data_IF_769448356656
#
_entry.id   IF_769448356656
#
_cell.length_a   1.000
_cell.length_b   1.000
_cell.length_c   1.000
_cell.angle_alpha   90.00
_cell.angle_beta   90.00
_cell.angle_gamma   90.00
#
_symmetry.space_group_name_H-M   'P 1'
#
loop_
_entity.id
_entity.type
_entity.pdbx_description
1 polymer ?
#
# COMPACT_ATOMS: atom_id res chain seq x y z
N UNK A 1 -3.14 -10.13 -3.64
CA UNK A 1 -1.89 -8.99 -3.71
C UNK A 1 -1.35 -8.81 -5.17
N UNK A 2 -1.54 -7.78 -5.85
CA UNK A 2 -0.93 -7.43 -7.29
C UNK A 2 0.33 -6.77 -7.00
N UNK A 3 0.65 -7.13 -8.23
CA UNK A 3 2.02 -6.91 -8.11
C UNK A 3 2.55 -5.89 -9.36
N UNK A 4 3.04 -4.42 -9.60
CA UNK A 4 3.04 -3.95 -11.03
C UNK A 4 4.67 -3.63 -10.83
N UNK A 5 5.25 -3.49 -11.66
CA UNK A 5 6.37 -2.75 -11.71
C UNK A 5 5.98 -0.98 -11.68
N UNK A 6 7.28 -0.68 -11.86
CA UNK A 6 7.50 0.93 -11.43
C UNK A 6 6.78 1.68 -13.18
N UNK A 7 7.21 0.97 -14.43
CA UNK A 7 6.33 1.36 -15.32
C UNK A 7 4.90 0.91 -15.57
N UNK A 8 4.66 -0.33 -15.30
CA UNK A 8 3.48 -0.27 -14.91
C UNK A 8 2.58 0.11 -14.45
N UNK A 9 2.60 0.42 -12.90
CA UNK A 9 2.20 1.68 -11.98
C UNK A 9 2.15 2.76 -13.08
N UNK A 10 3.16 3.92 -13.86
CA UNK A 10 2.76 5.06 -14.31
C UNK A 10 2.11 4.61 -16.06
N UNK A 11 2.08 3.86 -16.28
CA UNK A 11 1.54 3.16 -17.47
C UNK A 11 -0.29 3.26 -17.38
N UNK A 12 -0.24 2.00 -16.13
CA UNK A 12 -1.60 1.80 -16.05
C UNK A 12 -1.95 2.06 -14.17
N UNK A 13 -1.86 3.63 -14.01
CA UNK A 13 -2.42 4.04 -13.25
C UNK A 13 -3.49 3.91 -12.45
N UNK A 14 -4.33 4.01 -13.44
CA UNK A 14 -5.73 3.69 -13.11
C UNK A 14 -6.56 2.22 -12.74
N UNK A 15 -6.20 1.20 -13.74
CA UNK A 15 -5.87 0.36 -13.29
C UNK A 15 -5.71 -0.57 -12.19
N UNK A 16 -4.17 0.19 -11.80
CA UNK A 16 -3.70 0.16 -10.28
C UNK A 16 -4.62 0.52 -9.13
N UNK A 17 -4.92 1.75 -9.58
CA UNK A 17 -5.67 2.56 -8.43
C UNK A 17 -7.35 1.66 -8.22
N UNK A 18 -7.76 1.20 -9.48
CA UNK A 18 -8.65 -0.13 -9.54
C UNK A 18 -8.88 -1.58 -8.71
N UNK A 19 -7.43 -1.82 -8.55
CA UNK A 19 -7.07 -3.16 -8.35
C UNK A 19 -6.82 -2.62 -6.72
N UNK A 20 -6.29 -1.64 -6.30
CA UNK A 20 -5.88 -1.35 -4.64
C UNK A 20 -7.20 -1.08 -4.45
N UNK A 21 -8.13 -1.03 -4.41
CA UNK A 21 -9.44 -0.46 -3.93
C UNK A 21 -10.15 -2.02 -3.67
N UNK A 22 -9.49 -3.44 -4.76
CA UNK A 22 -10.33 -4.54 -3.67
C UNK A 22 -8.76 -5.20 -2.91
N UNK A 23 -7.61 -5.30 -3.16
CA UNK A 23 -6.40 -5.98 -2.21
C UNK A 23 -5.21 -4.86 -2.65
N UNK A 24 -4.83 -4.92 -1.43
CA UNK A 24 -3.10 -3.94 -1.49
C UNK A 24 -2.40 -4.70 -2.84
N UNK A 25 -1.66 -3.16 -3.69
CA UNK A 25 -0.53 -3.85 -4.53
C UNK A 25 0.48 -3.57 -4.23
N UNK A 26 1.41 -4.22 -4.46
CA UNK A 26 2.80 -4.03 -4.34
C UNK A 26 3.40 -3.18 -5.80
N UNK A 27 4.67 -1.99 -5.67
CA UNK A 27 5.07 -1.44 -6.98
C UNK A 27 6.45 -2.24 -6.64
N UNK A 28 7.38 -2.16 -7.81
CA UNK A 28 8.31 -3.14 -8.00
C UNK A 28 9.13 -1.81 -8.65
N UNK A 29 10.44 -2.05 -8.49
CA UNK A 29 11.61 -1.24 -8.87
C UNK A 29 12.92 -2.26 -9.01
N UNK A 30 13.10 -2.74 -10.60
CA UNK A 30 14.15 -3.56 -10.61
C UNK A 30 14.25 -5.08 -10.08
N UNK A 31 12.80 -5.31 -9.67
CA UNK A 31 13.02 -6.36 -8.90
C UNK A 31 12.47 -6.49 -7.12
N UNK A 32 12.32 -5.08 -6.75
CA UNK A 32 12.43 -5.13 -5.65
C UNK A 32 11.13 -4.18 -5.10
N UNK A 33 10.48 -4.47 -4.19
CA UNK A 33 9.60 -3.80 -3.82
C UNK A 33 9.64 -2.31 -3.05
N UNK A 34 8.98 -1.85 -3.64
CA UNK A 34 9.36 -0.17 -3.55
C UNK A 34 8.24 0.75 -2.21
N UNK A 35 6.76 0.47 -3.11
CA UNK A 35 5.96 0.93 -2.53
C UNK A 35 4.84 -0.38 -2.35
N UNK A 36 3.36 -0.09 -1.30
CA UNK A 36 2.29 -0.55 -1.42
C UNK A 36 1.20 0.29 -1.34
N UNK A 37 0.34 0.32 -2.39
CA UNK A 37 -0.86 1.23 -2.64
C UNK A 37 -2.07 0.53 -2.34
N UNK A 38 -2.64 1.23 -1.65
CA UNK A 38 -4.20 0.59 -0.29
C UNK A 38 -5.19 2.04 -1.03
N UNK A 39 -5.79 1.59 -0.23
CA UNK A 39 -7.03 2.73 0.17
C UNK A 39 -6.54 3.62 1.35
N UNK A 40 -6.90 4.52 1.17
CA UNK A 40 -7.14 5.84 2.03
C UNK A 40 -7.74 5.27 3.77
N UNK A 41 -8.76 4.62 3.52
CA UNK A 41 -9.42 3.73 4.81
C UNK A 41 -8.40 2.58 5.45
N UNK A 42 -7.84 1.67 4.52
CA UNK A 42 -6.84 0.99 5.10
C UNK A 42 -5.39 1.41 5.67
N UNK A 43 -5.25 2.72 5.06
CA UNK A 43 -3.83 3.34 5.49
C UNK A 43 -4.27 4.18 6.89
N UNK A 44 -5.20 4.27 6.86
CA UNK A 44 -6.01 4.93 8.34
C UNK A 44 -5.99 4.06 9.64
N UNK A 45 -6.49 3.00 8.98
CA UNK A 45 -6.56 1.84 10.32
C UNK A 45 -5.31 1.29 10.50
N UNK A 46 -4.08 1.47 9.78
CA UNK A 46 -2.96 0.85 9.80
C UNK A 46 -2.54 1.93 10.71
N UNK A 47 -2.43 3.44 10.44
CA UNK A 47 -2.04 4.32 11.27
C UNK A 47 -2.83 4.29 12.82
N UNK A 48 -3.26 3.96 12.83
CA UNK A 48 -4.80 3.86 14.02
C UNK A 48 -4.34 2.44 15.14
N UNK A 49 -3.63 1.74 14.83
CA UNK A 49 -3.56 0.91 15.33
C UNK A 49 -1.92 0.71 14.99
N UNK A 50 -1.70 1.22 14.13
CA UNK A 50 0.09 1.94 14.93
C UNK A 50 0.29 2.33 15.95
N UNK A 51 -0.59 3.80 16.53
CA UNK A 51 -0.48 4.59 17.48
C UNK A 51 -1.09 4.09 18.56
N UNK A 52 -2.08 3.20 19.17
CA UNK A 52 -2.13 2.36 20.01
C UNK A 52 -1.12 1.50 20.30
N UNK A 53 -0.50 0.44 19.18
CA UNK A 53 0.33 -0.35 19.94
C UNK A 53 1.72 0.59 20.67
N UNK A 54 2.25 1.83 20.02
CA UNK A 54 2.81 3.04 20.50
C UNK A 54 2.53 3.62 21.91
N UNK A 55 1.22 3.69 22.31
CA UNK A 55 0.88 4.06 23.14
C UNK A 55 0.62 3.39 24.34
N UNK A 56 0.38 1.56 24.18
CA UNK A 56 0.82 0.60 24.77
C UNK A 56 2.16 0.14 25.69
N UNK A 57 3.46 0.49 24.47
CA UNK A 57 4.72 1.05 24.79
C UNK A 57 5.16 2.05 25.88
N UNK A 58 4.61 2.94 25.96
CA UNK A 58 4.91 4.08 26.70
C UNK A 58 4.28 3.78 28.01
N UNK A 59 2.50 3.08 28.67
CA UNK A 59 2.71 3.00 30.16
C UNK A 59 3.19 1.52 30.82
#
# INVERSE_FOLDING_TARGET
MAVFSANEAESRFGQLLDAARHDPVVIEKHGRAVAVVLTKEDYDELLDMKLERLRAEVQ
#
